data_IF_463845873033
#
_entry.id   IF_463845873033
#
_cell.length_a   1.000
_cell.length_b   1.000
_cell.length_c   1.000
_cell.angle_alpha   90.00
_cell.angle_beta   90.00
_cell.angle_gamma   90.00
#
_symmetry.space_group_name_H-M   'P 1'
#
loop_
_entity.id
_entity.type
_entity.pdbx_description
1 polymer ?
#
# COMPACT_ATOMS: atom_id res chain seq x y z
N UNK A 1 9.99 -11.96 -6.77
CA UNK A 1 8.72 -11.06 -7.82
C UNK A 1 8.02 -10.16 -6.23
N UNK A 2 8.35 -10.67 -5.20
CA UNK A 2 8.22 -9.33 -4.44
C UNK A 2 8.49 -7.92 -4.98
N UNK A 3 9.64 -7.45 -5.25
CA UNK A 3 9.70 -5.94 -5.81
C UNK A 3 9.00 -5.64 -7.08
N UNK A 4 8.88 -6.68 -7.73
CA UNK A 4 7.70 -6.15 -8.73
C UNK A 4 6.20 -5.65 -8.32
N UNK A 5 5.74 -6.86 -7.12
CA UNK A 5 4.44 -6.37 -6.88
C UNK A 5 4.47 -4.61 -6.29
N UNK A 6 5.23 -4.93 -5.25
CA UNK A 6 5.23 -3.54 -4.68
C UNK A 6 5.33 -2.18 -5.68
N UNK A 7 6.33 -2.28 -6.95
CA UNK A 7 6.02 -1.23 -7.87
C UNK A 7 4.96 -0.98 -8.27
N UNK A 8 4.43 -2.45 -8.31
CA UNK A 8 2.99 -2.28 -9.46
C UNK A 8 2.17 -1.63 -7.98
N UNK A 9 2.33 -1.96 -6.97
CA UNK A 9 0.95 -1.59 -6.21
C UNK A 9 1.37 -0.07 -5.84
N UNK A 10 2.88 0.63 -6.19
CA UNK A 10 2.92 2.04 -5.51
C UNK A 10 2.14 2.60 -7.21
N UNK A 11 1.61 1.99 -8.09
CA UNK A 11 0.94 3.17 -9.36
C UNK A 11 -0.10 2.52 -9.29
N UNK A 12 -0.78 1.77 -9.19
CA UNK A 12 -2.09 0.67 -9.10
C UNK A 12 -2.49 0.40 -8.31
N UNK A 13 -2.39 0.34 -6.88
CA UNK A 13 -2.77 0.74 -5.52
C UNK A 13 -3.08 -0.92 -5.07
N UNK A 14 -4.69 -1.04 -5.03
CA UNK A 14 -4.71 -2.63 -4.10
C UNK A 14 -4.65 -3.28 -5.12
N UNK A 15 -4.68 -3.53 -6.40
CA UNK A 15 -5.04 -4.37 -7.20
C UNK A 15 -3.73 -4.99 -7.74
N UNK A 16 -2.68 -4.85 -7.84
CA UNK A 16 -1.72 -6.00 -8.18
C UNK A 16 -1.23 -6.55 -6.57
N UNK A 17 -1.09 -5.62 -5.67
CA UNK A 17 -0.89 -6.36 -4.55
C UNK A 17 -2.20 -7.68 -3.50
N UNK A 18 -3.40 -7.62 -4.27
CA UNK A 18 -4.46 -8.89 -4.06
C UNK A 18 -3.84 -9.62 -4.86
N UNK A 19 -3.50 -9.55 -5.88
CA UNK A 19 -3.33 -10.66 -7.18
C UNK A 19 -1.91 -11.38 -6.57
N UNK A 20 -0.98 -10.81 -6.43
CA UNK A 20 0.11 -11.15 -6.13
C UNK A 20 -0.12 -11.98 -4.43
N UNK A 21 -0.89 -11.39 -3.75
CA UNK A 21 -1.14 -11.47 -2.82
C UNK A 21 -1.74 -13.31 -2.56
N UNK A 22 -2.66 -13.66 -3.66
CA UNK A 22 -3.13 -14.99 -3.60
C UNK A 22 -2.29 -16.18 -4.71
N UNK A 23 -1.73 -15.20 -5.30
CA UNK A 23 -1.04 -15.84 -6.64
C UNK A 23 0.05 -16.49 -5.81
N UNK A 24 1.19 -15.80 -5.06
CA UNK A 24 1.87 -16.22 -4.36
C UNK A 24 2.03 -17.06 -2.74
N UNK A 25 1.10 -17.01 -2.03
CA UNK A 25 0.31 -17.41 -1.37
C UNK A 25 0.72 -18.89 -0.99
N UNK A 26 1.99 -19.54 0.34
CA UNK A 26 2.21 -20.79 0.94
C UNK A 26 3.21 -21.09 0.06
N UNK A 27 3.78 -20.43 -1.20
CA UNK A 27 4.93 -20.31 -1.97
C UNK A 27 6.28 -20.31 -0.96
N UNK A 28 6.35 -19.30 -0.27
CA UNK A 28 7.43 -18.83 0.24
C UNK A 28 6.73 -18.28 1.99
N UNK A 29 7.23 -18.34 3.00
CA UNK A 29 6.89 -17.62 4.22
C UNK A 29 7.10 -15.88 3.99
N UNK A 30 8.32 -16.13 3.80
CA UNK A 30 8.82 -14.80 3.82
C UNK A 30 8.08 -13.81 2.33
N UNK A 31 8.13 -14.15 1.78
CA UNK A 31 7.66 -13.68 0.37
C UNK A 31 5.92 -13.20 0.80
N UNK A 32 5.08 -14.20 1.56
CA UNK A 32 3.90 -13.98 2.19
C UNK A 32 3.81 -13.31 2.70
N UNK A 33 4.93 -13.09 3.67
CA UNK A 33 4.79 -11.63 4.63
C UNK A 33 4.95 -10.39 3.86
N UNK A 34 5.81 -10.09 2.79
CA UNK A 34 5.52 -8.80 1.92
C UNK A 34 4.85 -9.26 1.10
N UNK A 35 3.81 -9.63 1.03
CA UNK A 35 2.66 -9.59 -0.08
C UNK A 35 1.81 -9.36 0.63
N UNK A 36 1.93 -9.67 1.46
CA UNK A 36 0.54 -9.17 3.08
C UNK A 36 0.76 -8.04 3.54
N UNK A 37 1.94 -7.90 3.76
CA UNK A 37 2.42 -6.25 4.06
C UNK A 37 2.16 -5.12 3.02
N UNK A 38 2.52 -5.44 2.07
CA UNK A 38 1.94 -4.57 1.00
C UNK A 38 0.41 -4.63 0.43
N UNK A 39 -0.01 -5.53 0.71
CA UNK A 39 -1.55 -5.65 0.24
C UNK A 39 -2.40 -4.51 2.01
N UNK A 40 -2.14 -5.43 2.80
CA UNK A 40 -2.37 -4.23 4.01
C UNK A 40 -2.49 -2.69 3.82
N UNK A 41 -1.27 -1.97 3.10
CA UNK A 41 -0.72 -0.97 2.85
C UNK A 41 -1.19 -0.59 1.85
N UNK A 42 -1.42 -0.56 0.75
CA UNK A 42 -2.34 -0.75 -0.21
C UNK A 42 -3.78 -0.97 0.18
N UNK A 43 -4.26 -0.93 0.98
CA UNK A 43 -5.44 -1.02 1.35
C UNK A 43 -5.53 0.75 2.28
N UNK A 44 -4.62 0.89 3.25
CA UNK A 44 -4.72 1.90 4.06
C UNK A 44 -4.51 2.63 2.67
N UNK A 45 -3.75 3.05 1.72
CA UNK A 45 -3.62 4.03 0.87
C UNK A 45 -5.13 4.22 -0.12
N UNK A 46 -5.83 3.21 -0.24
CA UNK A 46 -7.37 3.32 -0.19
C UNK A 46 -8.31 4.22 0.54
N UNK A 47 -8.06 4.58 1.75
CA UNK A 47 -8.84 4.93 2.23
C UNK A 47 -8.88 6.54 2.02
N UNK A 48 -7.67 7.18 1.84
CA UNK A 48 -7.78 8.84 1.69
C UNK A 48 -8.72 9.25 -0.03
N UNK A 49 -8.58 7.90 -0.52
CA UNK A 49 -9.05 7.92 -1.79
C UNK A 49 -10.28 8.14 -2.07
N UNK A 50 -10.79 6.88 -1.08
CA UNK A 50 -12.29 6.97 -0.94
C UNK A 50 -12.91 7.95 -0.77
N UNK A 51 -12.41 8.67 0.91
CA UNK A 51 -12.77 9.18 1.80
C UNK A 51 -12.71 10.33 0.64
N UNK A 52 -12.17 11.10 -0.33
CA UNK A 52 -11.73 12.05 -1.28
C UNK A 52 -13.59 12.45 -2.19
N UNK A 53 -13.49 10.58 -2.57
CA UNK A 53 -14.48 10.68 -3.44
C UNK A 53 -16.12 10.76 -2.69
N UNK A 54 -16.18 10.31 -1.37
CA UNK A 54 -17.55 10.71 -0.56
C UNK A 54 -17.99 11.60 -0.34
N UNK A 55 -16.51 12.69 0.35
CA UNK A 55 -16.47 14.44 0.57
C UNK A 55 -16.92 14.74 -0.79
N UNK A 56 -17.10 14.54 -1.75
CA UNK A 56 -16.93 15.15 -3.45
C UNK A 56 -18.61 15.42 -3.24
N UNK A 57 -19.32 14.95 -2.75
CA UNK A 57 -20.76 14.85 -2.41
C UNK A 57 -21.50 16.20 -1.50
N UNK A 58 -20.27 16.68 -0.80
CA UNK A 58 -20.40 17.92 0.02
C UNK A 58 -20.39 18.72 -0.21
N UNK A 59 -20.43 19.82 -0.56
CA UNK A 59 -19.73 21.71 -1.37
C UNK A 59 -19.19 22.49 -0.11
N UNK A 60 -18.15 22.83 -0.58
CA UNK A 60 -17.52 23.36 -0.02
C UNK A 60 -16.62 22.87 1.32
N UNK A 61 -17.28 22.14 2.01
CA UNK A 61 -16.78 20.93 3.37
C UNK A 61 -15.58 20.30 2.48
N UNK A 62 -16.30 19.51 1.54
CA UNK A 62 -15.42 18.50 0.89
C UNK A 62 -14.08 19.28 0.10
N UNK A 63 -14.13 20.58 -0.13
CA UNK A 63 -12.73 21.28 -0.92
C UNK A 63 -11.75 21.54 0.13
N UNK A 64 -12.04 21.49 1.24
CA UNK A 64 -11.12 21.78 2.71
C UNK A 64 -10.74 20.47 2.54
N UNK A 65 -11.37 19.42 3.02
CA UNK A 65 -11.19 18.12 3.62
C UNK A 65 -10.48 17.66 2.45
N UNK A 66 -10.91 17.36 1.12
CA UNK A 66 -9.96 17.32 -0.08
C UNK A 66 -8.47 17.53 0.15
N UNK A 67 -8.14 19.03 0.23
CA UNK A 67 -6.69 19.12 0.45
C UNK A 67 -6.00 18.46 1.29
N UNK A 68 -6.50 18.69 2.52
CA UNK A 68 -5.84 17.59 3.46
C UNK A 68 -5.93 15.83 3.36
N UNK A 69 -6.95 15.40 2.98
CA UNK A 69 -6.68 13.83 2.42
C UNK A 69 -5.95 14.11 1.21
N UNK A 70 -5.83 14.99 0.35
CA UNK A 70 -4.67 14.58 -0.76
C UNK A 70 -3.07 14.64 -0.05
N UNK A 71 -2.54 15.67 0.76
CA UNK A 71 -1.53 15.71 1.27
C UNK A 71 -1.33 14.35 2.34
N UNK A 72 -2.44 13.86 2.82
CA UNK A 72 -2.44 11.99 3.59
C UNK A 72 -1.67 11.20 2.53
N UNK A 73 -2.59 11.47 1.34
CA UNK A 73 -2.90 10.27 0.15
C UNK A 73 -1.23 10.41 -0.72
N UNK A 74 -0.32 11.79 -0.66
CA UNK A 74 1.24 12.02 -1.12
C UNK A 74 1.85 11.51 -0.39
N UNK A 75 1.73 11.64 1.17
CA UNK A 75 2.50 11.34 2.23
C UNK A 75 2.78 9.53 2.54
N UNK A 76 1.41 9.23 2.07
CA UNK A 76 1.43 7.53 2.05
C UNK A 76 2.02 6.99 0.62
N UNK A 77 2.15 7.61 -0.30
CA UNK A 77 2.41 7.53 -1.50
C UNK A 77 4.18 7.51 -1.52
N UNK A 78 4.80 8.11 -0.96
CA UNK A 78 5.79 8.62 -0.83
C UNK A 78 6.68 7.24 0.04
N UNK A 79 5.42 7.00 1.40
CA UNK A 79 6.02 5.96 1.79
C UNK A 79 5.94 4.39 1.04
N UNK A 80 5.29 4.04 0.08
CA UNK A 80 5.35 3.35 -0.27
C UNK A 80 6.37 2.78 -1.91
N UNK A 81 6.54 3.99 -2.09
CA UNK A 81 7.98 4.29 -3.11
C UNK A 81 9.42 3.65 -1.88
N UNK A 82 9.51 4.48 -1.17
CA UNK A 82 10.66 3.95 -0.06
C UNK A 82 10.71 2.87 0.13
N UNK A 83 9.70 2.11 0.46
CA UNK A 83 9.13 0.58 0.69
C UNK A 83 9.42 -0.32 -0.68
N UNK A 84 9.02 -0.21 -1.70
CA UNK A 84 9.35 -0.89 -2.99
C UNK A 84 11.07 -0.60 -3.17
N UNK A 85 11.62 0.64 -2.55
CA UNK A 85 13.23 0.77 -2.81
C UNK A 85 13.54 -0.19 -2.05
N UNK A 86 13.46 0.08 -0.71
CA UNK A 86 14.21 -1.68 0.07
C UNK A 86 13.31 -2.56 -0.04
N UNK A 87 12.64 -2.93 -0.58
CA UNK A 87 12.11 -4.50 -0.43
C UNK A 87 13.23 -5.26 -1.42
N UNK A 88 13.95 -5.05 -2.61
CA UNK A 88 14.75 -5.20 -3.19
C UNK A 88 15.78 -6.26 -2.24
N UNK A 89 16.21 -5.13 -1.49
CA UNK A 89 17.56 -5.39 -0.40
C UNK A 89 17.06 -6.11 0.79
N UNK A 90 16.38 -5.81 1.30
CA UNK A 90 15.93 -6.59 2.86
C UNK A 90 15.06 -7.66 2.23
N UNK A 91 15.05 -8.52 0.98
CA UNK A 91 14.37 -9.49 1.11
C UNK A 91 15.42 -10.31 0.82
N UNK A 92 16.39 -9.92 0.07
CA UNK A 92 17.87 -10.86 -0.51
C UNK A 92 18.41 -11.02 0.82
N UNK A 93 18.57 -10.30 1.71
CA UNK A 93 18.79 -10.36 3.12
C UNK A 93 17.92 -10.97 4.46
N UNK A 94 16.48 -11.34 3.53
CA UNK A 94 16.14 -12.27 4.75
C UNK A 94 15.53 -11.49 5.75
N UNK A 95 15.36 -9.89 5.63
CA UNK A 95 14.50 -9.08 6.35
C UNK A 95 13.04 -9.08 6.28
N UNK A 96 12.24 -9.29 7.28
CA UNK A 96 10.93 -9.45 6.86
C UNK A 96 10.18 -8.21 6.62
N UNK A 97 9.56 -7.75 5.92
CA UNK A 97 8.75 -6.62 5.37
C UNK A 97 8.56 -5.37 6.49
N UNK A 98 8.61 -4.74 6.59
CA UNK A 98 7.42 -3.75 7.76
C UNK A 98 7.35 -2.49 7.56
N UNK A 99 6.27 -1.85 6.79
CA UNK A 99 5.66 -0.45 6.51
C UNK A 99 6.09 -0.01 7.99
N UNK A 100 6.27 1.66 7.22
CA UNK A 100 6.41 2.68 8.57
C UNK A 100 5.00 2.66 9.55
N UNK A 101 4.23 2.48 8.46
CA UNK A 101 2.40 2.93 8.85
C UNK A 101 1.81 1.92 8.09
N UNK A 102 1.52 0.76 9.27
CA UNK A 102 0.24 0.27 8.05
C UNK A 102 -1.06 -0.43 9.12
N UNK A 103 -1.77 -0.59 8.39
CA UNK A 103 -2.67 -1.55 9.50
C UNK A 103 -3.21 -3.16 9.12
N UNK A 104 -3.14 -4.05 9.83
CA UNK A 104 -3.06 -5.25 9.45
C UNK A 104 -4.84 -5.59 9.49
N UNK A 105 -5.35 -5.28 7.67
CA UNK A 105 -6.66 -5.84 7.51
C UNK A 105 -6.88 -7.26 7.09
N UNK A 106 -5.77 -8.33 7.08
CA UNK A 106 -5.39 -9.15 6.44
C UNK A 106 -4.10 -10.28 7.76
N UNK A 107 -3.86 -10.95 8.24
CA UNK A 107 -3.56 -11.79 9.10
C UNK A 107 -2.80 -12.99 8.28
#
# INVERSE_FOLDING_TARGET
MVTLNYWLSVFFTWLPALIFYFVEKGKNPLADQYHRENLNFSLVRMIPIVATWVLAFIPYLGAILAVLLWIVSAVLFVFHIIAAVKATENFKQGIPSKFIFNIPFIK
#
